data_IF_221841588333
#
_entry.id   IF_221841588333
#
_cell.length_a   1.000
_cell.length_b   1.000
_cell.length_c   1.000
_cell.angle_alpha   90.00
_cell.angle_beta   90.00
_cell.angle_gamma   90.00
#
_symmetry.space_group_name_H-M   'P 1'
#
loop_
_entity.id
_entity.type
_entity.pdbx_description
1 polymer ?
#
# COMPACT_ATOMS: atom_id res chain seq x y z
N UNK A 1 -1.46 18.05 4.48
CA UNK A 1 -2.11 16.63 4.30
C UNK A 1 -2.71 16.10 5.46
N UNK A 2 -1.82 16.13 6.70
CA UNK A 2 -2.01 15.66 7.82
C UNK A 2 -3.42 16.32 8.42
N UNK A 3 -3.78 17.60 8.19
CA UNK A 3 -5.17 18.28 8.98
C UNK A 3 -5.87 18.02 7.99
N UNK A 4 -6.06 17.31 6.94
CA UNK A 4 -7.05 16.57 6.04
C UNK A 4 -7.09 15.52 6.29
N UNK A 5 -6.48 15.10 6.72
CA UNK A 5 -7.22 13.27 7.54
C UNK A 5 -7.69 13.60 8.42
N UNK A 6 -7.00 14.47 9.48
CA UNK A 6 -7.85 14.50 11.10
C UNK A 6 -8.99 15.58 10.88
N UNK A 7 -9.42 16.26 9.61
CA UNK A 7 -10.67 16.53 9.49
C UNK A 7 -11.70 15.24 9.39
N UNK A 8 -10.97 14.40 8.62
CA UNK A 8 -11.70 13.43 8.21
C UNK A 8 -12.19 12.22 9.84
N UNK A 9 -11.18 12.58 10.65
CA UNK A 9 -10.88 11.23 11.65
C UNK A 9 -10.73 10.21 11.47
N UNK A 10 -9.35 10.70 10.57
CA UNK A 10 -9.11 9.01 9.90
C UNK A 10 -6.53 9.38 10.06
N UNK A 11 -6.60 8.30 10.11
CA UNK A 11 -5.32 8.42 9.73
C UNK A 11 -4.64 8.52 8.92
N UNK A 12 -3.47 9.51 8.33
CA UNK A 12 -2.92 9.74 6.91
C UNK A 12 -2.88 8.66 6.38
N UNK A 13 -2.37 7.49 6.81
CA UNK A 13 -2.37 5.98 5.90
C UNK A 13 -3.20 5.68 5.33
N UNK A 14 -4.77 5.65 6.07
CA UNK A 14 -5.78 5.71 5.85
C UNK A 14 -6.34 6.48 4.27
N UNK A 15 -6.17 7.55 4.59
CA UNK A 15 -6.78 9.36 3.78
C UNK A 15 -5.75 8.25 2.60
N UNK A 16 -4.25 8.59 2.41
CA UNK A 16 -3.83 8.15 1.57
C UNK A 16 -3.74 7.11 0.30
N UNK A 17 -4.57 5.98 1.28
CA UNK A 17 -4.69 4.80 0.54
C UNK A 17 -6.03 4.56 0.33
N UNK A 18 -7.05 5.52 0.74
CA UNK A 18 -8.48 5.92 0.02
C UNK A 18 -8.17 6.74 -1.41
N UNK A 19 -7.01 7.78 -1.32
CA UNK A 19 -6.94 8.50 -2.58
C UNK A 19 -6.51 8.01 -3.39
N UNK A 20 -5.63 7.10 -2.95
CA UNK A 20 -4.87 5.73 -4.32
C UNK A 20 -5.79 4.67 -4.45
N UNK A 21 -6.68 4.17 -3.84
CA UNK A 21 -7.67 3.38 -4.32
C UNK A 21 -8.90 4.25 -5.01
N UNK A 22 -9.24 5.72 -5.38
CA UNK A 22 -9.93 5.83 -5.95
C UNK A 22 -9.25 6.42 -7.13
N UNK A 23 -7.62 6.62 -7.25
CA UNK A 23 -7.38 7.19 -8.34
C UNK A 23 -6.91 5.52 -9.36
N UNK A 24 -6.99 4.44 -8.74
CA UNK A 24 -6.72 3.43 -9.65
C UNK A 24 -7.98 3.19 -10.08
N UNK A 25 -9.28 3.21 -9.26
CA UNK A 25 -10.90 2.73 -10.23
C UNK A 25 -10.89 4.20 -10.94
N UNK A 26 -10.29 5.50 -11.31
CA UNK A 26 -10.60 6.03 -11.81
C UNK A 26 -9.80 5.80 -13.43
N UNK A 27 -8.80 5.20 -13.31
CA UNK A 27 -7.99 5.25 -14.60
C UNK A 27 -8.40 3.82 -15.04
N UNK A 28 -9.19 2.69 -14.36
CA UNK A 28 -9.98 1.72 -14.73
C UNK A 28 -10.67 1.87 -15.51
N UNK A 29 -11.82 2.81 -14.88
CA UNK A 29 -12.83 2.92 -15.65
C UNK A 29 -12.83 4.08 -16.99
N UNK A 30 -11.40 4.98 -16.93
CA UNK A 30 -11.24 5.93 -18.21
C UNK A 30 -10.78 4.97 -19.25
N UNK A 31 -9.58 3.94 -18.97
CA UNK A 31 -9.40 2.68 -19.91
C UNK A 31 -10.27 1.70 -20.23
N UNK A 32 -11.52 1.72 -19.65
CA UNK A 32 -12.34 1.08 -20.06
C UNK A 32 -13.92 1.77 -20.10
N UNK A 33 -14.11 2.45 -21.15
CA UNK A 33 -15.03 2.93 -20.90
C UNK A 33 -16.64 2.26 -20.79
N UNK A 34 -16.80 1.40 -21.90
CA UNK A 34 -17.61 0.05 -21.78
C UNK A 34 -17.93 -0.60 -20.61
N UNK A 35 -17.12 -0.36 -20.00
CA UNK A 35 -17.09 -0.91 -18.29
C UNK A 35 -18.01 -0.07 -17.10
N UNK A 36 -18.25 1.11 -18.05
CA UNK A 36 -19.03 1.90 -16.75
C UNK A 36 -20.82 1.90 -17.05
N UNK A 37 -20.73 0.92 -18.06
CA UNK A 37 -22.56 0.03 -18.05
C UNK A 37 -22.98 -0.72 -16.93
N UNK A 38 -24.13 -0.90 -16.58
CA UNK A 38 -24.34 -1.87 -15.28
C UNK A 38 -23.71 -3.23 -16.05
N UNK A 39 -24.29 -3.74 -16.98
CA UNK A 39 -23.39 -4.64 -17.41
C UNK A 39 -21.84 -5.28 -17.38
N UNK A 40 -21.09 -4.06 -17.82
CA UNK A 40 -19.65 -3.60 -17.86
C UNK A 40 -19.39 -3.62 -16.84
N UNK A 41 -19.73 -3.11 -15.75
CA UNK A 41 -19.33 -2.99 -13.80
C UNK A 41 -18.66 -4.30 -13.67
N UNK A 42 -20.04 -5.39 -14.05
CA UNK A 42 -19.53 -6.73 -13.69
C UNK A 42 -18.17 -7.16 -13.83
N UNK A 43 -17.05 -6.38 -14.42
CA UNK A 43 -15.86 -6.74 -15.74
C UNK A 43 -14.78 -5.99 -14.61
N UNK A 44 -15.40 -4.55 -14.11
CA UNK A 44 -14.49 -3.57 -13.40
C UNK A 44 -13.56 -4.95 -12.14
N UNK A 45 -11.99 -4.99 -12.21
CA UNK A 45 -11.72 -5.38 -11.34
C UNK A 45 -11.60 -4.80 -9.80
N UNK A 46 -11.15 -5.67 -8.64
CA UNK A 46 -11.46 -5.30 -7.49
C UNK A 46 -10.11 -4.18 -7.40
N UNK A 47 -10.27 -3.00 -6.76
CA UNK A 47 -8.94 -2.29 -6.20
C UNK A 47 -8.58 -2.44 -4.96
N UNK A 48 -7.28 -3.05 -4.58
CA UNK A 48 -6.73 -3.10 -3.64
C UNK A 48 -5.53 -2.89 -3.23
N UNK A 49 -4.59 -2.36 -2.46
CA UNK A 49 -3.90 -1.56 -1.99
C UNK A 49 -3.18 -2.31 -0.75
N UNK A 50 -1.97 -2.99 -1.87
CA UNK A 50 -0.68 -3.59 0.33
C UNK A 50 -0.43 -2.61 0.96
N UNK A 51 -0.79 -2.71 2.09
CA UNK A 51 -0.31 -1.17 3.08
C UNK A 51 0.56 -2.89 4.18
N UNK A 52 1.99 -2.44 3.96
CA UNK A 52 3.13 -2.86 5.12
C UNK A 52 2.45 -2.45 6.68
N UNK A 53 2.63 -3.44 7.30
CA UNK A 53 2.37 -2.91 8.95
C UNK A 53 3.42 -3.51 9.83
N UNK A 54 4.04 -2.49 10.36
CA UNK A 54 5.25 -2.79 11.49
C UNK A 54 4.38 -3.44 12.49
N UNK A 55 4.86 -4.48 12.56
CA UNK A 55 4.31 -5.82 14.00
C UNK A 55 5.06 -5.06 15.29
N UNK A 56 5.97 -4.50 15.20
CA UNK A 56 6.74 -4.18 16.62
C UNK A 56 6.00 -3.25 17.34
N UNK A 57 4.54 -2.16 16.44
CA UNK A 57 3.90 -1.69 17.78
C UNK A 57 2.96 -2.72 18.19
N UNK A 58 2.60 -3.91 17.96
CA UNK A 58 1.50 -5.31 18.26
C UNK A 58 2.43 -5.95 19.59
N UNK A 59 3.69 -6.40 18.58
CA UNK A 59 4.34 -7.56 19.76
C UNK A 59 5.87 -7.26 19.96
N UNK A 60 6.26 -6.56 21.20
CA UNK A 60 7.49 -5.73 21.06
C UNK A 60 8.51 -6.37 20.97
N UNK A 61 9.41 -6.22 20.38
CA UNK A 61 10.57 -6.97 20.17
C UNK A 61 11.73 -6.13 19.61
N UNK A 62 13.21 -7.13 19.87
CA UNK A 62 14.45 -6.25 19.49
C UNK A 62 14.85 -7.34 19.38
N UNK A 63 14.51 -7.24 18.02
CA UNK A 63 14.49 -8.34 16.82
C UNK A 63 15.33 -6.76 15.51
N UNK A 64 16.30 -7.29 15.09
CA UNK A 64 16.81 -6.26 13.57
C UNK A 64 16.27 -6.80 12.72
N UNK A 65 15.59 -8.11 12.47
CA UNK A 65 15.14 -8.65 11.03
C UNK A 65 13.45 -7.86 11.17
N UNK A 66 13.37 -7.62 9.51
CA UNK A 66 11.86 -7.37 8.99
C UNK A 66 10.75 -8.61 10.02
N UNK A 67 10.34 -7.85 10.61
CA UNK A 67 8.95 -7.71 11.37
C UNK A 67 7.72 -7.12 10.98
N UNK A 68 6.95 -7.19 9.71
CA UNK A 68 6.27 -6.78 9.14
C UNK A 68 5.11 -7.45 8.96
N UNK A 69 4.00 -7.70 8.90
CA UNK A 69 2.76 -7.97 7.83
C UNK A 69 2.14 -6.78 7.21
N UNK A 70 1.54 -7.51 6.31
CA UNK A 70 0.58 -6.43 5.34
C UNK A 70 -0.74 -6.24 5.24
N UNK A 71 -1.77 -5.54 4.99
CA UNK A 71 -3.19 -5.50 5.00
C UNK A 71 -3.77 -5.37 3.41
N UNK A 72 -4.40 -5.66 3.50
CA UNK A 72 -4.89 -5.18 1.48
C UNK A 72 -6.82 -4.61 1.39
N UNK A 73 -6.57 -3.46 1.94
CA UNK A 73 -7.95 -2.49 1.89
C UNK A 73 -7.77 -2.28 0.72
N UNK A 74 -9.19 -2.25 0.12
CA UNK A 74 -9.59 -2.09 -1.28
C UNK A 74 -11.35 -1.99 -0.75
N UNK A 75 -11.90 -1.63 -2.43
CA UNK A 75 -12.99 -1.56 -3.03
C UNK A 75 -13.69 -2.52 -4.29
N UNK A 76 -14.84 -2.85 -4.43
CA UNK A 76 -14.95 -3.05 -5.60
C UNK A 76 -15.66 -2.69 -6.47
N UNK A 77 -15.41 -2.46 -7.63
CA UNK A 77 -16.05 -1.67 -8.18
C UNK A 77 -17.08 -1.73 -8.90
N UNK A 78 -17.15 -3.27 -9.15
CA UNK A 78 -18.81 -3.62 -9.45
C UNK A 78 -20.02 -3.19 -8.96
N UNK A 79 -19.54 -2.62 -8.16
CA UNK A 79 -20.66 -1.93 -7.17
C UNK A 79 -21.53 -0.67 -7.27
N UNK A 80 -20.44 -0.27 -7.66
CA UNK A 80 -20.69 1.56 -8.41
C UNK A 80 -19.34 2.28 -8.46
N UNK A 81 -20.09 3.54 -8.29
CA UNK A 81 -18.95 4.65 -7.86
C UNK A 81 -19.02 5.02 -6.71
N UNK A 82 -17.67 5.24 -5.92
CA UNK A 82 -17.55 5.19 -4.86
C UNK A 82 -17.00 7.01 -4.50
N UNK A 83 -17.61 7.69 -3.54
CA UNK A 83 -17.15 8.84 -3.10
C UNK A 83 -15.27 8.76 -2.29
N UNK A 84 -15.12 9.71 -1.96
CA UNK A 84 -14.18 9.34 -0.50
C UNK A 84 -14.38 9.07 0.14
N UNK A 85 -15.47 10.19 0.87
CA UNK A 85 -16.22 9.81 2.53
C UNK A 85 -16.59 8.05 2.33
N UNK A 86 -17.12 7.32 1.65
CA UNK A 86 -17.28 6.14 1.24
C UNK A 86 -16.17 5.29 1.39
N UNK A 87 -14.87 5.52 0.83
CA UNK A 87 -13.90 4.88 0.25
C UNK A 87 -12.73 5.03 1.53
N UNK A 88 -13.23 5.99 2.51
CA UNK A 88 -11.91 6.24 3.67
C UNK A 88 -13.11 5.30 4.65
N UNK A 89 -14.38 5.45 4.74
CA UNK A 89 -15.25 4.67 5.84
C UNK A 89 -14.59 3.22 5.67
N UNK A 90 -14.84 2.49 4.36
CA UNK A 90 -14.66 1.15 3.83
C UNK A 90 -12.62 0.77 4.18
N UNK A 91 -11.81 1.45 4.09
CA UNK A 91 -10.66 1.19 4.47
C UNK A 91 -10.21 1.00 5.54
N UNK A 92 -10.82 2.42 6.51
CA UNK A 92 -10.89 2.34 7.71
C UNK A 92 -11.29 1.40 8.46
N UNK A 93 -12.34 0.42 8.65
CA UNK A 93 -12.89 -0.42 8.78
C UNK A 93 -12.18 -1.79 8.73
N UNK A 94 -11.41 -2.16 7.44
CA UNK A 94 -10.85 -2.92 6.83
C UNK A 94 -9.36 -3.20 7.60
N UNK A 95 -8.97 -1.96 7.43
CA UNK A 95 -7.64 -2.00 8.47
C UNK A 95 -8.17 -2.26 9.90
N UNK A 96 -8.77 -1.38 10.57
CA UNK A 96 -9.55 -1.95 11.66
C UNK A 96 -9.71 -3.38 12.74
N UNK A 97 -10.10 -4.04 11.50
CA UNK A 97 -10.66 -5.61 11.76
C UNK A 97 -9.34 -6.30 11.56
N UNK A 98 -8.39 -5.72 10.77
CA UNK A 98 -7.22 -7.29 10.49
C UNK A 98 -6.22 -6.35 11.24
N UNK A 99 -5.66 -5.11 11.73
CA UNK A 99 -5.14 -4.52 12.61
C UNK A 99 -5.30 -4.95 14.16
N UNK A 100 -5.43 -5.74 14.53
CA UNK A 100 -5.64 -6.26 15.60
C UNK A 100 -4.42 -7.29 16.42
N UNK A 101 -4.30 -7.51 17.64
CA UNK A 101 -3.07 -8.40 17.85
C UNK A 101 -3.22 -9.90 17.49
N UNK A 102 -4.94 -10.36 17.97
CA UNK A 102 -5.72 -11.57 17.94
C UNK A 102 -5.25 -12.24 16.18
N UNK A 103 -5.68 -11.03 15.34
CA UNK A 103 -5.56 -11.54 13.81
C UNK A 103 -4.40 -11.30 13.40
N UNK A 104 -3.31 -10.33 13.86
CA UNK A 104 -2.01 -10.34 13.53
C UNK A 104 -0.86 -11.70 13.84
N UNK A 105 -1.10 -12.21 14.84
CA UNK A 105 -0.75 -12.85 15.99
C UNK A 105 -1.43 -14.26 15.36
N UNK A 106 -2.20 -14.75 14.54
CA UNK A 106 -3.21 -15.69 13.81
C UNK A 106 -2.20 -15.72 12.70
N UNK A 107 -2.19 -14.76 12.03
CA UNK A 107 -1.40 -14.85 10.64
C UNK A 107 0.02 -15.04 10.80
N UNK A 108 0.75 -14.32 11.90
CA UNK A 108 1.73 -14.76 12.27
C UNK A 108 2.46 -16.61 12.13
N UNK A 109 1.32 -16.53 13.42
CA UNK A 109 2.04 -17.76 14.05
C UNK A 109 1.62 -18.92 12.39
N UNK A 110 0.68 -18.70 11.63
CA UNK A 110 0.15 -19.56 10.72
C UNK A 110 1.64 -19.83 9.47
N UNK A 111 2.33 -19.05 9.36
CA UNK A 111 3.71 -18.60 8.36
C UNK A 111 4.43 -19.44 9.64
N UNK A 112 5.01 -18.71 10.70
CA UNK A 112 5.73 -20.06 11.50
C UNK A 112 5.47 -21.40 11.72
N UNK A 113 4.30 -22.00 11.70
CA UNK A 113 4.05 -23.21 11.70
C UNK A 113 4.36 -23.93 10.36
N UNK A 114 4.22 -23.14 9.42
CA UNK A 114 4.44 -24.02 8.42
C UNK A 114 6.33 -24.29 8.09
N UNK A 115 6.86 -22.63 8.69
CA UNK A 115 8.27 -23.45 8.78
C UNK A 115 8.48 -24.01 9.61
N UNK A 116 7.82 -24.38 10.81
CA UNK A 116 8.09 -25.20 11.66
C UNK A 116 7.92 -27.31 11.44
N UNK A 117 7.25 -26.77 9.98
CA UNK A 117 6.66 -28.18 9.53
C UNK A 117 8.13 -29.57 9.59
N UNK A 118 7.93 -30.19 9.94
CA UNK A 118 9.23 -31.18 9.87
C UNK A 118 8.87 -32.07 9.08
N UNK A 119 8.16 -32.20 7.61
CA UNK A 119 8.17 -32.36 6.42
C UNK A 119 8.46 -31.43 5.51
N UNK A 120 8.41 -30.37 5.41
CA UNK A 120 8.74 -28.90 4.86
C UNK A 120 10.14 -28.89 5.15
N UNK A 121 10.84 -29.21 6.37
CA UNK A 121 12.44 -28.57 7.19
C UNK A 121 13.28 -29.96 6.05
N UNK A 122 12.71 -31.37 5.77
CA UNK A 122 13.88 -31.85 5.49
C UNK A 122 13.61 -32.06 3.80
N UNK A 123 12.60 -31.52 3.51
CA UNK A 123 12.24 -31.83 2.10
C UNK A 123 13.60 -30.88 1.59
N UNK A 124 13.93 -31.41 -0.01
CA UNK A 124 14.71 -30.79 -0.55
C UNK A 124 14.87 -29.15 -0.95
N UNK A 125 15.58 -28.49 -1.52
CA UNK A 125 15.85 -27.02 -1.37
C UNK A 125 15.01 -26.97 -3.03
N UNK A 126 14.88 -27.73 -4.13
CA UNK A 126 14.50 -27.70 -5.51
C UNK A 126 12.57 -27.72 -5.60
N UNK A 127 12.33 -28.26 -4.34
CA UNK A 127 11.06 -28.98 -3.90
C UNK A 127 10.37 -27.43 -3.24
N UNK A 128 10.74 -27.43 -2.90
CA UNK A 128 10.49 -26.10 -1.60
C UNK A 128 10.23 -24.74 -2.59
N UNK A 129 11.52 -24.62 -3.23
CA UNK A 129 11.40 -23.13 -4.52
C UNK A 129 9.94 -23.59 -5.59
N UNK A 130 9.83 -24.77 -5.49
CA UNK A 130 8.31 -25.08 -6.59
C UNK A 130 7.44 -24.82 -5.80
N UNK A 131 7.03 -25.26 -4.94
CA UNK A 131 6.27 -24.98 -3.69
C UNK A 131 6.18 -23.39 -3.46
N UNK A 132 7.38 -23.07 -3.36
CA UNK A 132 6.90 -21.24 -3.13
C UNK A 132 6.36 -20.88 -3.92
N UNK A 133 6.91 -21.10 -5.42
CA UNK A 133 6.65 -20.13 -6.62
C UNK A 133 5.33 -20.47 -7.13
N UNK A 134 4.51 -21.78 -6.86
CA UNK A 134 3.02 -22.47 -7.24
C UNK A 134 2.13 -21.21 -5.88
N UNK A 135 2.40 -21.43 -4.76
CA UNK A 135 2.28 -20.85 -3.55
C UNK A 135 2.03 -19.14 -3.93
N UNK A 136 3.40 -18.20 -4.20
CA UNK A 136 2.79 -17.23 -4.71
C UNK A 136 2.33 -17.53 -6.04
N UNK A 137 2.14 -17.83 -6.97
CA UNK A 137 1.68 -17.57 -8.36
C UNK A 137 0.04 -17.66 -7.77
N UNK A 138 -0.08 -18.41 -6.78
CA UNK A 138 -1.77 -18.39 -6.40
C UNK A 138 -2.53 -17.62 -5.34
N UNK A 139 -1.60 -16.99 -4.47
CA UNK A 139 -1.63 -15.70 -3.29
C UNK A 139 -0.99 -14.49 -2.95
N UNK A 140 0.24 -14.92 -3.88
CA UNK A 140 0.72 -13.24 -4.00
C UNK A 140 0.09 -12.53 -4.52
N UNK A 141 1.06 -11.42 -5.64
CA UNK A 141 0.66 -9.72 -5.97
C UNK A 141 -0.26 -10.04 -6.92
N UNK A 142 -0.87 -10.99 -7.33
CA UNK A 142 -2.05 -10.88 -8.00
C UNK A 142 -3.73 -10.14 -7.47
N UNK A 143 -3.62 -9.87 -6.05
CA UNK A 143 -4.41 -9.74 -5.58
C UNK A 143 -4.67 -7.98 -4.96
N UNK A 144 -3.29 -7.52 -5.64
CA UNK A 144 -3.35 -6.02 -5.10
C UNK A 144 -3.06 -5.10 -6.31
N UNK A 145 -3.41 -3.56 -6.26
CA UNK A 145 -2.88 -3.24 -7.50
C UNK A 145 -1.64 -2.56 -7.31
N UNK A 146 -1.17 -2.31 -6.20
CA UNK A 146 0.19 -1.53 -5.77
C UNK A 146 0.79 -1.82 -4.31
N UNK A 147 1.69 -1.38 -4.46
CA UNK A 147 2.31 -1.40 -2.41
C UNK A 147 2.23 -0.07 -1.89
N UNK A 148 2.28 0.15 -1.02
CA UNK A 148 1.68 1.81 -0.37
C UNK A 148 2.34 1.44 0.87
N UNK A 149 3.36 2.47 1.17
CA UNK A 149 4.18 1.84 2.28
C UNK A 149 4.71 3.68 3.05
N UNK A 150 3.85 3.33 4.57
CA UNK A 150 4.12 5.00 5.25
C UNK A 150 5.25 4.74 6.56
N UNK A 151 6.27 5.58 6.20
CA UNK A 151 7.35 5.10 7.39
C UNK A 151 6.87 6.05 8.17
N UNK A 152 5.96 7.09 7.95
CA UNK A 152 6.03 8.05 9.29
C UNK A 152 7.11 9.17 9.03
N UNK A 153 6.96 9.92 10.16
CA UNK A 153 7.88 11.37 10.62
C UNK A 153 8.88 10.43 10.81
N UNK A 154 10.01 10.79 9.81
CA UNK A 154 11.82 10.42 10.72
C UNK A 154 12.09 11.63 11.69
N UNK A 155 12.96 11.12 12.33
CA UNK A 155 13.44 12.79 13.53
C UNK A 155 15.03 12.18 13.19
N UNK A 156 15.47 12.81 13.47
CA UNK A 156 17.83 13.02 13.69
C UNK A 156 17.61 13.32 14.91
N UNK A 157 18.99 13.04 15.24
CA UNK A 157 19.43 13.86 16.53
C UNK A 157 20.20 15.22 15.86
N UNK A 158 19.93 16.20 16.97
CA UNK A 158 20.18 17.44 16.95
C UNK A 158 21.47 17.70 15.87
N UNK A 159 22.31 16.98 15.70
CA UNK A 159 23.78 17.45 15.46
C UNK A 159 23.51 16.59 14.34
N UNK A 160 23.00 15.80 13.45
CA UNK A 160 22.41 14.98 12.60
C UNK A 160 21.79 16.14 11.33
N UNK A 161 20.68 16.49 12.08
CA UNK A 161 19.61 17.15 11.60
C UNK A 161 20.16 18.96 10.45
N UNK A 162 20.98 18.97 11.36
CA UNK A 162 21.68 20.18 10.74
C UNK A 162 22.44 20.13 9.37
N UNK A 163 22.70 18.65 9.08
CA UNK A 163 23.36 18.28 7.46
C UNK A 163 22.69 17.72 6.80
N UNK A 164 21.46 17.26 7.24
CA UNK A 164 20.41 17.21 6.33
C UNK A 164 19.37 17.68 5.95
N UNK A 165 19.10 18.25 4.92
CA UNK A 165 17.95 18.72 4.28
C UNK A 165 16.84 17.81 3.65
N UNK A 166 17.29 17.05 3.35
CA UNK A 166 16.06 15.62 3.03
C UNK A 166 15.91 14.46 2.80
N UNK A 167 14.71 14.08 3.49
CA UNK A 167 15.08 12.48 3.47
C UNK A 167 13.84 11.94 2.65
N UNK A 168 14.33 10.83 1.67
CA UNK A 168 13.40 10.00 1.02
C UNK A 168 13.24 8.63 1.37
N UNK A 169 12.06 7.83 0.99
CA UNK A 169 12.04 6.40 1.04
C UNK A 169 11.52 6.17 -0.40
N UNK A 170 11.93 5.37 -0.94
CA UNK A 170 11.45 4.76 -2.14
C UNK A 170 11.44 3.04 -2.10
N UNK A 171 10.34 2.36 -2.67
CA UNK A 171 10.30 1.17 -2.74
C UNK A 171 10.76 0.37 -4.11
N UNK A 172 10.96 -0.48 -4.27
CA UNK A 172 10.96 -1.17 -5.45
C UNK A 172 9.50 -1.86 -5.95
N UNK A 173 9.29 -1.62 -7.10
CA UNK A 173 8.42 -2.52 -8.06
C UNK A 173 8.14 -3.68 -7.87
N UNK A 174 7.22 -4.38 -7.66
CA UNK A 174 6.94 -5.98 -7.60
C UNK A 174 6.87 -6.26 -8.90
N UNK A 175 7.52 -7.62 -8.92
CA UNK A 175 7.65 -8.46 -10.48
C UNK A 175 5.81 -8.33 -10.99
N UNK A 176 4.84 -8.23 -10.74
CA UNK A 176 3.04 -7.75 -10.90
C UNK A 176 3.09 -6.75 -10.85
N UNK A 177 3.17 -6.09 -9.91
CA UNK A 177 2.65 -4.35 -9.48
C UNK A 177 4.00 -3.70 -9.95
N UNK A 178 4.07 -2.88 -11.33
CA UNK A 178 4.99 -2.05 -11.84
C UNK A 178 5.05 -0.83 -11.17
N UNK A 179 3.89 -0.68 -10.15
CA UNK A 179 4.14 0.83 -9.44
C UNK A 179 4.09 0.67 -8.00
N UNK A 180 4.98 1.12 -7.39
CA UNK A 180 5.16 0.98 -5.93
C UNK A 180 5.41 2.62 -5.74
N UNK A 181 4.71 2.40 -4.06
CA UNK A 181 4.59 3.98 -3.36
C UNK A 181 5.42 3.94 -1.96
N UNK A 182 6.12 4.71 -1.85
CA UNK A 182 7.46 4.74 -0.45
C UNK A 182 6.75 5.97 0.07
N UNK A 183 6.72 6.72 1.26
CA UNK A 183 6.65 7.84 1.62
C UNK A 183 7.21 7.57 3.02
N UNK A 184 7.37 9.38 3.05
CA UNK A 184 8.01 9.61 4.63
C UNK A 184 7.71 10.91 4.80
N UNK A 185 7.69 11.21 6.08
CA UNK A 185 7.77 12.81 6.87
C UNK A 185 9.11 13.43 7.77
N UNK A 186 9.96 14.18 6.38
CA UNK A 186 11.12 14.97 7.45
C UNK A 186 10.83 16.84 7.46
N UNK A 187 11.10 17.12 8.58
CA UNK A 187 10.78 18.74 8.92
C UNK A 187 9.49 19.55 8.08
N UNK A 188 8.92 18.56 8.37
CA UNK A 188 7.37 19.24 8.10
C UNK A 188 7.02 18.61 6.91
N UNK A 189 7.59 18.33 5.85
CA UNK A 189 7.58 18.31 4.58
C UNK A 189 7.47 16.53 4.23
N UNK A 190 6.23 16.37 3.76
CA UNK A 190 5.72 14.83 3.61
C UNK A 190 6.42 14.76 1.94
N UNK A 191 7.49 13.58 1.60
CA UNK A 191 7.67 13.19 0.32
C UNK A 191 7.28 11.87 -0.20
N UNK A 192 6.47 12.25 -1.30
CA UNK A 192 5.90 10.77 -1.50
C UNK A 192 6.34 10.11 -2.67
N UNK A 193 7.52 8.85 -2.93
CA UNK A 193 7.78 8.65 -3.99
C UNK A 193 7.35 7.92 -4.42
N UNK A 194 7.10 7.77 -6.29
CA UNK A 194 6.31 6.80 -6.74
C UNK A 194 7.34 6.17 -7.99
N UNK A 195 7.33 4.48 -7.55
CA UNK A 195 8.85 4.67 -8.86
C UNK A 195 7.96 3.06 -9.54
N UNK A 196 7.98 3.20 -10.70
CA UNK A 196 7.57 2.32 -11.75
C UNK A 196 8.70 1.65 -12.51
N UNK A 197 8.07 0.42 -13.39
CA UNK A 197 8.66 -0.14 -14.56
C UNK A 197 7.89 0.22 -15.84
N UNK A 198 6.93 0.70 -16.02
CA UNK A 198 5.75 1.23 -16.81
C UNK A 198 6.32 2.90 -17.37
N UNK A 199 6.07 3.18 -18.51
CA UNK A 199 6.77 5.00 -19.18
C UNK A 199 5.40 5.52 -18.84
N UNK A 200 4.27 4.75 -18.63
CA UNK A 200 2.61 5.49 -18.39
C UNK A 200 2.78 5.72 -16.88
N UNK A 201 2.47 7.64 -16.71
CA UNK A 201 2.23 8.52 -15.38
C UNK A 201 0.95 8.25 -15.24
N UNK A 202 -0.03 7.34 -15.61
CA UNK A 202 -1.31 7.63 -15.30
C UNK A 202 -1.93 7.72 -13.93
N UNK A 203 -1.11 7.25 -13.06
CA UNK A 203 -1.31 6.72 -11.54
C UNK A 203 -1.01 8.21 -11.37
N UNK A 204 -0.02 8.52 -11.53
CA UNK A 204 0.44 9.90 -10.39
C UNK A 204 0.14 11.16 -10.75
N UNK A 205 -0.44 11.41 -12.31
CA UNK A 205 -1.14 12.36 -13.28
C UNK A 205 -2.70 12.62 -11.68
N UNK A 206 -3.33 11.13 -12.08
CA UNK A 206 -4.61 11.38 -11.05
C UNK A 206 -4.68 11.33 -9.55
N UNK A 207 -3.53 10.43 -9.23
CA UNK A 207 -2.95 11.05 -7.41
C UNK A 207 -3.11 12.27 -7.60
N UNK A 208 -1.83 13.08 -7.44
CA UNK A 208 -1.69 14.22 -7.45
C UNK A 208 -2.76 15.03 -8.10
N UNK A 209 -3.73 15.25 -8.81
CA UNK A 209 -4.56 15.69 -9.18
C UNK A 209 -5.94 15.52 -8.05
N UNK A 210 -5.74 14.27 -7.18
CA UNK A 210 -6.86 14.49 -6.65
C UNK A 210 -6.39 15.26 -4.92
N UNK A 211 -5.01 14.80 -4.75
CA UNK A 211 -4.31 15.87 -3.80
C UNK A 211 -4.19 17.43 -3.72
N UNK A 212 -4.35 17.66 -5.25
CA UNK A 212 -4.87 19.40 -5.26
C UNK A 212 -6.29 19.82 -5.38
N UNK A 213 -6.82 18.64 -5.79
CA UNK A 213 -8.66 18.74 -5.83
C UNK A 213 -8.68 19.01 -4.11
N UNK A 214 -8.24 18.49 -3.32
CA UNK A 214 -8.64 18.25 -2.02
C UNK A 214 -7.57 19.34 -1.08
N UNK A 215 -7.17 20.52 -1.49
CA UNK A 215 -6.64 21.06 -1.11
C UNK A 215 -4.97 20.94 -0.48
N UNK A 216 -4.68 20.17 -1.10
CA UNK A 216 -2.95 19.81 -0.37
C UNK A 216 -2.06 20.50 -1.97
N UNK A 217 -0.92 20.97 -1.47
CA UNK A 217 0.09 22.36 -2.48
C UNK A 217 0.62 20.92 -2.14
N UNK A 218 1.26 20.85 -3.71
CA UNK A 218 1.79 19.65 -4.32
C UNK A 218 3.17 20.05 -5.33
N UNK A 219 4.38 19.68 -4.82
CA UNK A 219 5.21 20.46 -5.61
C UNK A 219 5.70 18.77 -6.15
N UNK A 220 6.09 18.62 -7.89
CA UNK A 220 6.51 17.57 -8.36
C UNK A 220 8.02 17.64 -8.91
N UNK A 221 8.84 16.47 -8.40
CA UNK A 221 10.01 16.58 -9.59
C UNK A 221 9.73 15.01 -10.06
N UNK A 222 10.85 14.64 -11.10
CA UNK A 222 10.63 13.54 -12.19
C UNK A 222 12.24 13.74 -12.54
N UNK A 223 12.50 12.33 -12.50
CA UNK A 223 13.62 12.31 -13.79
C UNK A 223 13.54 11.34 -14.82
N UNK A 224 12.01 11.61 -15.52
CA UNK A 224 11.61 11.75 -16.38
C UNK A 224 12.38 12.89 -17.64
N UNK A 225 12.87 12.45 -18.49
CA UNK A 225 13.51 13.41 -19.45
C UNK A 225 12.32 13.41 -20.80
#
# INVERSE_FOLDING_TARGET
LKARAEEKGVSLTVYLTAVLILAFDAIQRRKHPLRNTPRGAKRLKPVKICVPVNLRRFFPTRTLRNFANYVNPGIEPSYGVYTLDEVLSIVMHQMGMELTPKVLGAKFTTNVRSEQNAVLRVAPLFLKDLAMRAAFYMTGDKKTATCFSNLGNASLPAEMALFVTRMEFMLGPLSRNPVAIGTLSYDGTMYINITRTIRESDLEREFFTRLVKLGVPVQIESNQR
#
